data_IF_470345375411
#
_entry.id   IF_470345375411
#
_cell.length_a   1.000
_cell.length_b   1.000
_cell.length_c   1.000
_cell.angle_alpha   90.00
_cell.angle_beta   90.00
_cell.angle_gamma   90.00
#
_symmetry.space_group_name_H-M   'P 1'
#
loop_
_entity.id
_entity.type
_entity.pdbx_description
1 polymer ?
#
# COMPACT_ATOMS: atom_id res chain seq x y z
N UNK A 1 -8.90 -35.38 26.51
CA UNK A 1 -7.34 -35.35 26.31
C UNK A 1 -7.09 -35.39 25.03
N UNK A 2 -6.39 -34.51 24.44
CA UNK A 2 -5.97 -33.87 24.50
C UNK A 2 -6.81 -32.98 23.04
N UNK A 3 -7.34 -31.13 23.70
CA UNK A 3 -7.27 -29.98 22.03
C UNK A 3 -6.59 -29.43 22.48
N UNK A 4 -5.04 -29.73 21.64
CA UNK A 4 -3.88 -28.74 21.53
C UNK A 4 -4.68 -27.43 21.29
N UNK A 5 -4.82 -26.42 22.32
CA UNK A 5 -5.15 -24.87 22.04
C UNK A 5 -3.59 -24.54 21.18
N UNK A 6 -3.41 -24.62 20.37
CA UNK A 6 -2.13 -23.50 20.18
C UNK A 6 -3.07 -22.01 20.40
N UNK A 7 -2.83 -21.50 21.44
CA UNK A 7 -2.79 -20.06 21.52
C UNK A 7 -1.32 -19.95 21.19
N UNK A 8 -1.22 -19.53 19.92
CA UNK A 8 0.33 -19.19 19.20
C UNK A 8 0.20 -17.78 19.81
N UNK A 9 1.12 -17.05 20.80
CA UNK A 9 0.70 -15.36 21.47
C UNK A 9 1.51 -15.06 20.05
N UNK A 10 0.44 -14.72 19.38
CA UNK A 10 1.04 -13.31 18.42
C UNK A 10 1.42 -12.05 19.04
N UNK A 11 2.39 -12.06 19.37
CA UNK A 11 3.60 -10.78 19.64
C UNK A 11 3.53 -10.45 18.37
N UNK A 12 4.56 -8.99 18.55
CA UNK A 12 5.14 -7.95 17.40
C UNK A 12 6.41 -9.13 17.51
N UNK A 13 6.99 -10.37 18.26
CA UNK A 13 8.52 -10.63 17.89
C UNK A 13 7.79 -12.08 17.04
N UNK A 14 6.55 -12.90 17.06
CA UNK A 14 6.29 -13.25 16.29
C UNK A 14 5.50 -13.13 15.00
N UNK A 15 5.31 -12.19 14.73
CA UNK A 15 4.90 -11.64 13.39
C UNK A 15 6.13 -11.27 12.91
N UNK A 16 7.27 -10.76 13.19
CA UNK A 16 8.33 -10.06 12.37
C UNK A 16 9.13 -11.56 12.10
N UNK A 17 9.16 -13.20 12.94
CA UNK A 17 9.40 -13.83 12.37
C UNK A 17 9.15 -14.06 11.47
N UNK A 18 7.38 -14.73 11.25
CA UNK A 18 6.78 -14.73 10.33
C UNK A 18 7.18 -14.27 8.87
N UNK A 19 7.06 -13.26 9.35
CA UNK A 19 7.29 -12.02 7.60
C UNK A 19 8.95 -12.11 7.27
N UNK A 20 9.88 -12.40 8.09
CA UNK A 20 11.42 -12.38 7.80
C UNK A 20 11.17 -13.95 7.21
N UNK A 21 10.71 -15.54 7.62
CA UNK A 21 10.89 -16.76 7.28
C UNK A 21 9.71 -16.37 5.99
N UNK A 22 8.58 -15.49 5.25
CA UNK A 22 8.05 -15.70 4.30
C UNK A 22 8.88 -14.26 3.33
N UNK A 23 9.80 -13.79 3.59
CA UNK A 23 10.63 -12.87 2.67
C UNK A 23 11.43 -13.51 2.13
N UNK A 24 12.45 -14.35 3.55
CA UNK A 24 13.56 -15.79 2.80
C UNK A 24 12.68 -16.11 1.74
N UNK A 25 11.92 -16.55 1.98
CA UNK A 25 11.76 -17.85 1.16
C UNK A 25 11.04 -17.22 -0.62
N UNK A 26 10.45 -15.58 -0.36
CA UNK A 26 10.11 -15.87 -2.22
C UNK A 26 11.52 -14.48 -2.13
N UNK A 27 11.99 -14.08 -1.40
CA UNK A 27 13.27 -13.57 -1.64
C UNK A 27 14.75 -13.75 -1.32
N UNK A 28 15.03 -14.91 -1.76
CA UNK A 28 16.61 -15.73 -0.83
C UNK A 28 17.80 -14.21 -1.23
N UNK A 29 17.90 -13.84 -2.04
CA UNK A 29 19.05 -13.11 -2.81
C UNK A 29 18.91 -11.82 -2.07
N UNK A 30 17.55 -11.06 -1.66
CA UNK A 30 17.67 -10.20 -0.96
C UNK A 30 17.77 -9.78 -0.02
N UNK A 31 18.75 -8.68 0.31
CA UNK A 31 20.09 -8.54 1.22
C UNK A 31 19.14 -8.41 2.06
N UNK A 32 20.24 -8.31 3.97
CA UNK A 32 19.90 -8.38 4.95
C UNK A 32 18.87 -7.39 5.61
N UNK A 33 19.60 -6.14 4.91
CA UNK A 33 19.37 -4.64 5.64
C UNK A 33 17.49 -4.68 4.73
N UNK A 34 17.39 -4.52 3.49
CA UNK A 34 16.43 -4.41 3.03
C UNK A 34 14.94 -5.17 3.37
N UNK A 35 15.63 -6.63 3.53
CA UNK A 35 14.48 -7.37 4.19
C UNK A 35 14.30 -6.49 5.25
N UNK A 36 14.87 -6.21 6.39
CA UNK A 36 14.37 -5.74 7.59
C UNK A 36 13.77 -4.17 7.25
N UNK A 37 14.07 -4.09 6.21
CA UNK A 37 13.08 -2.14 5.89
C UNK A 37 12.05 -2.82 5.52
N UNK A 38 11.78 -3.74 4.94
CA UNK A 38 10.14 -4.45 3.96
C UNK A 38 9.80 -4.99 5.56
N UNK A 39 10.50 -5.56 6.52
CA UNK A 39 9.54 -5.52 7.66
C UNK A 39 9.20 -4.78 8.28
N UNK A 40 9.98 -3.51 8.78
CA UNK A 40 9.53 -2.28 9.49
C UNK A 40 8.57 -1.67 8.61
N UNK A 41 8.75 -1.59 7.75
CA UNK A 41 6.93 -0.99 6.86
C UNK A 41 6.48 -1.54 6.94
N UNK A 42 6.17 -3.03 6.85
CA UNK A 42 4.35 -3.43 6.92
C UNK A 42 3.86 -3.39 8.54
N UNK A 43 4.88 -3.81 9.42
CA UNK A 43 4.27 -3.45 11.11
C UNK A 43 4.41 -1.95 10.93
N UNK A 44 5.15 -1.50 10.58
CA UNK A 44 4.42 0.03 10.89
C UNK A 44 4.75 1.02 11.55
N UNK A 45 4.75 2.21 12.32
CA UNK A 45 5.63 3.01 13.14
C UNK A 45 5.48 2.22 14.85
N UNK A 46 3.54 2.43 15.00
CA UNK A 46 3.15 1.89 16.09
C UNK A 46 3.23 0.51 16.50
N UNK A 47 5.07 0.02 16.80
CA UNK A 47 5.11 -1.63 17.15
C UNK A 47 4.81 -1.79 18.40
N UNK A 48 4.36 -1.08 19.38
CA UNK A 48 3.87 -1.30 20.75
C UNK A 48 2.33 -1.48 20.80
N UNK A 49 1.82 -1.35 20.30
CA UNK A 49 -0.09 -1.22 19.75
C UNK A 49 -0.34 -2.63 19.45
N UNK A 50 0.41 -3.52 18.83
CA UNK A 50 0.44 -5.19 18.59
C UNK A 50 -0.48 -6.10 19.53
N UNK A 51 0.48 -5.88 20.64
CA UNK A 51 -0.13 -6.59 21.79
C UNK A 51 -1.12 -6.16 22.36
N UNK A 52 -1.81 -4.89 22.55
CA UNK A 52 -3.18 -4.33 22.64
C UNK A 52 -4.00 -5.04 21.98
N UNK A 53 -3.77 -5.85 20.81
CA UNK A 53 -5.05 -5.78 19.46
C UNK A 53 -5.56 -7.10 20.17
N UNK A 54 -7.08 -7.12 19.94
CA UNK A 54 -8.03 -7.74 19.98
C UNK A 54 -7.36 -8.70 18.76
N UNK A 55 -7.94 -10.61 19.19
CA UNK A 55 -7.16 -11.32 18.24
C UNK A 55 -8.05 -11.02 16.39
N UNK A 56 -9.40 -10.29 16.47
CA UNK A 56 -10.06 -9.62 15.63
C UNK A 56 -9.20 -8.42 14.76
N UNK A 57 -8.44 -7.41 15.76
CA UNK A 57 -8.19 -6.59 14.55
C UNK A 57 -6.88 -7.00 14.32
N UNK A 58 -5.65 -7.88 15.35
CA UNK A 58 -5.28 -8.76 14.70
C UNK A 58 -5.06 -8.87 13.62
N UNK A 59 -6.02 -10.00 13.13
CA UNK A 59 -6.61 -10.49 11.73
C UNK A 59 -6.50 -9.78 10.82
N UNK A 60 -7.32 -8.47 11.05
CA UNK A 60 -7.46 -7.35 10.26
C UNK A 60 -6.22 -6.55 9.77
N UNK A 61 -4.97 -6.49 10.76
CA UNK A 61 -3.94 -5.96 10.57
C UNK A 61 -3.12 -7.02 10.02
N UNK A 62 -2.98 -8.35 9.96
CA UNK A 62 -2.57 -9.30 8.89
C UNK A 62 -2.63 -9.10 7.51
N UNK A 63 -3.98 -8.83 7.66
CA UNK A 63 -4.97 -8.86 6.14
C UNK A 63 -4.18 -7.49 5.80
N UNK A 64 -4.31 -6.33 5.87
CA UNK A 64 -3.42 -5.57 5.55
C UNK A 64 -2.16 -5.41 4.81
N UNK A 65 -1.60 -6.22 6.04
CA UNK A 65 -0.62 -6.19 6.06
C UNK A 65 -0.02 -7.14 4.54
N UNK A 66 -0.51 -8.46 4.49
CA UNK A 66 -0.91 -9.14 3.40
C UNK A 66 -1.09 -8.43 2.27
N UNK A 67 -2.26 -7.69 2.14
CA UNK A 67 -2.78 -6.68 0.80
C UNK A 67 -1.28 -5.59 0.15
N UNK A 68 -0.75 -5.38 1.43
CA UNK A 68 0.66 -4.04 1.23
C UNK A 68 1.49 -4.91 0.32
N UNK A 69 2.10 -6.28 0.89
CA UNK A 69 3.19 -6.98 0.67
C UNK A 69 3.00 -7.57 -0.65
N UNK A 70 1.72 -7.99 -1.08
CA UNK A 70 1.45 -8.14 -1.97
C UNK A 70 1.64 -7.29 -3.74
N UNK A 71 1.17 -5.93 -3.33
CA UNK A 71 1.22 -4.86 -4.03
C UNK A 71 2.52 -4.57 -4.35
N UNK A 72 3.31 -4.79 -3.00
CA UNK A 72 5.32 -4.24 -3.00
C UNK A 72 5.46 -5.39 -4.35
N UNK A 73 5.30 -6.71 -4.02
CA UNK A 73 6.05 -7.78 -4.58
C UNK A 73 5.48 -7.78 -6.16
N UNK A 74 4.28 -7.25 -6.77
CA UNK A 74 3.62 -7.28 -7.85
C UNK A 74 4.20 -6.50 -8.85
N UNK A 75 4.52 -5.22 -8.25
CA UNK A 75 4.46 -4.08 -8.52
C UNK A 75 5.82 -3.11 -8.62
N UNK A 76 6.26 -3.55 -7.62
CA UNK A 76 7.35 -2.33 -7.42
C UNK A 76 8.80 -2.55 -6.36
N UNK A 77 8.51 -3.69 -6.04
CA UNK A 77 9.78 -4.71 -5.51
C UNK A 77 10.60 -4.97 -6.95
N UNK A 78 12.26 -4.30 -6.66
CA UNK A 78 12.88 -4.82 -7.60
C UNK A 78 12.53 -4.57 -9.23
N UNK A 79 11.59 -3.22 -9.20
CA UNK A 79 11.47 -2.62 -10.20
C UNK A 79 11.60 -1.26 -10.61
N UNK A 80 12.35 -1.17 -12.10
CA UNK A 80 12.77 0.06 -12.41
C UNK A 80 12.35 1.43 -12.14
N UNK A 81 12.40 2.56 -11.39
CA UNK A 81 11.77 3.85 -10.94
C UNK A 81 10.83 4.30 -12.03
N UNK A 82 10.94 4.04 -14.04
CA UNK A 82 10.22 4.69 -15.12
C UNK A 82 8.94 3.36 -14.83
N UNK A 83 9.16 2.52 -14.45
CA UNK A 83 8.28 0.83 -14.81
C UNK A 83 7.39 1.45 -13.88
N UNK A 84 8.47 1.41 -12.34
CA UNK A 84 7.58 1.45 -11.17
C UNK A 84 6.45 2.66 -10.97
N UNK A 85 6.99 3.87 -11.52
CA UNK A 85 5.82 5.06 -12.06
C UNK A 85 4.42 4.29 -12.92
N UNK A 86 5.12 4.07 -14.19
CA UNK A 86 3.85 3.28 -14.90
C UNK A 86 2.92 2.57 -14.37
N UNK A 87 3.39 1.93 -13.47
CA UNK A 87 2.49 0.56 -12.64
C UNK A 87 1.47 1.47 -11.74
N UNK A 88 2.23 2.45 -11.10
CA UNK A 88 1.37 2.82 -10.48
C UNK A 88 -0.16 3.23 -11.13
N UNK A 89 0.48 4.56 -12.14
CA UNK A 89 -0.64 5.32 -12.85
C UNK A 89 -1.29 4.21 -13.55
N UNK A 90 -1.01 3.36 -14.02
CA UNK A 90 -2.20 2.67 -14.93
C UNK A 90 -3.01 1.91 -13.89
N UNK A 91 -2.64 1.78 -12.35
CA UNK A 91 -3.56 1.12 -11.65
C UNK A 91 -4.53 1.73 -10.86
N UNK A 92 -3.88 3.59 -10.82
CA UNK A 92 -4.84 4.56 -10.28
C UNK A 92 -5.78 4.41 -12.04
N UNK A 93 -5.48 4.78 -12.89
CA UNK A 93 -6.22 4.36 -14.07
C UNK A 93 -7.38 3.28 -14.02
N UNK A 94 -7.30 2.21 -13.41
CA UNK A 94 -7.88 1.14 -13.17
C UNK A 94 -8.88 1.32 -12.04
N UNK A 95 -8.50 2.09 -11.30
CA UNK A 95 -9.42 2.02 -9.95
C UNK A 95 -10.12 3.07 -10.37
N UNK A 96 -9.92 3.99 -11.18
CA UNK A 96 -11.01 5.31 -11.55
C UNK A 96 -11.64 5.02 -12.35
N UNK A 97 -11.55 4.32 -13.48
CA UNK A 97 -12.75 3.46 -14.15
C UNK A 97 -13.16 2.43 -13.41
N UNK A 98 -13.40 1.84 -12.47
CA UNK A 98 -14.38 0.95 -11.88
C UNK A 98 -15.86 2.06 -11.17
N UNK A 99 -15.34 3.40 -11.31
CA UNK A 99 -16.78 4.51 -11.37
C UNK A 99 -17.11 4.01 -12.73
N UNK A 100 -18.27 3.61 -12.83
CA UNK A 100 -19.79 3.69 -13.68
C UNK A 100 -20.01 5.04 -14.45
N UNK A 101 -19.75 6.24 -13.88
CA UNK A 101 -19.82 7.67 -14.29
C UNK A 101 -19.00 7.88 -14.59
N UNK A 102 -17.81 8.22 -14.22
CA UNK A 102 -16.21 8.38 -14.73
C UNK A 102 -16.02 7.85 -16.07
N UNK A 103 -15.95 6.01 -16.01
CA UNK A 103 -16.22 5.49 -17.56
C UNK A 103 -16.96 6.14 -18.41
N UNK A 104 -18.03 6.12 -17.91
CA UNK A 104 -19.23 6.73 -19.15
C UNK A 104 -18.92 8.12 -19.48
N UNK A 105 -18.57 9.22 -18.81
CA UNK A 105 -17.97 10.26 -18.94
C UNK A 105 -17.06 10.50 -20.08
N UNK A 106 -15.90 9.54 -19.70
CA UNK A 106 -14.16 9.18 -20.37
C UNK A 106 -14.60 8.66 -21.59
N UNK A 107 -15.74 7.95 -21.87
CA UNK A 107 -15.90 7.41 -23.43
C UNK A 107 -16.13 8.21 -24.31
N UNK A 108 -16.47 9.62 -24.00
CA UNK A 108 -17.33 10.39 -24.60
C UNK A 108 -15.90 11.54 -25.15
N UNK A 109 -15.03 11.06 -25.09
CA UNK A 109 -14.12 11.74 -26.17
C UNK A 109 -12.68 11.36 -25.40
N UNK A 110 -11.48 11.67 -26.38
CA UNK A 110 -10.09 11.77 -25.87
C UNK A 110 -9.67 12.91 -25.05
N UNK A 111 -10.53 14.16 -25.45
CA UNK A 111 -10.21 15.83 -24.45
C UNK A 111 -11.04 15.13 -22.33
N UNK A 112 -11.77 14.22 -22.45
CA UNK A 112 -12.28 13.85 -21.41
C UNK A 112 -11.58 13.10 -20.45
N UNK A 113 -10.86 11.84 -21.12
CA UNK A 113 -9.82 11.02 -21.09
C UNK A 113 -8.87 12.02 -20.04
N UNK A 114 -7.67 13.31 -20.82
CA UNK A 114 -6.77 13.95 -20.66
C UNK A 114 -7.62 14.71 -19.10
N UNK A 115 -8.23 15.09 -19.17
CA UNK A 115 -9.14 15.69 -18.15
C UNK A 115 -8.82 14.59 -17.09
N UNK A 116 -9.38 13.08 -17.02
CA UNK A 116 -9.35 12.78 -15.78
C UNK A 116 -8.20 12.07 -15.56
N UNK A 117 -7.26 11.77 -16.37
CA UNK A 117 -5.70 11.87 -16.10
C UNK A 117 -5.06 13.24 -15.36
N UNK A 118 -5.35 14.07 -15.99
CA UNK A 118 -4.80 15.50 -15.17
C UNK A 118 -5.23 15.20 -13.48
N UNK A 119 -6.38 15.56 -13.26
CA UNK A 119 -7.25 14.65 -12.12
C UNK A 119 -6.86 14.23 -11.28
N UNK A 120 -6.57 12.84 -11.90
CA UNK A 120 -5.91 11.79 -11.22
C UNK A 120 -4.53 12.84 -10.67
N UNK A 121 -3.66 12.80 -11.40
CA UNK A 121 -2.13 13.42 -11.00
C UNK A 121 -2.52 14.70 -9.94
N UNK A 122 -3.83 15.59 -10.23
CA UNK A 122 -3.43 16.50 -9.16
C UNK A 122 -4.31 15.99 -7.61
N UNK A 123 -5.11 14.55 -7.73
CA UNK A 123 -5.43 14.18 -6.59
C UNK A 123 -4.06 13.38 -5.85
N UNK A 124 -3.54 13.16 -6.71
CA UNK A 124 -2.31 12.16 -5.99
C UNK A 124 -1.47 13.30 -5.27
N UNK A 125 -1.14 14.34 -6.27
CA UNK A 125 -0.22 15.53 -5.46
C UNK A 125 -0.72 15.83 -4.61
N UNK A 126 -1.68 16.03 -3.93
CA UNK A 126 -2.58 16.69 -3.38
C UNK A 126 -2.68 15.88 -2.16
N UNK A 127 -2.91 14.06 -2.04
CA UNK A 127 -2.87 13.94 -1.43
C UNK A 127 -1.24 13.37 -0.35
N UNK A 128 -0.12 13.33 -1.51
CA UNK A 128 0.90 13.42 -1.30
C UNK A 128 1.21 14.65 -0.30
N UNK A 129 0.94 15.87 -0.70
CA UNK A 129 1.07 16.89 -0.06
C UNK A 129 0.79 17.25 1.54
N UNK A 130 -0.58 16.49 1.73
CA UNK A 130 -1.92 16.59 2.95
C UNK A 130 -2.11 15.97 3.50
N UNK A 131 -1.84 14.32 2.65
CA UNK A 131 -2.65 13.40 3.73
C UNK A 131 -1.65 13.10 4.67
N UNK A 132 -2.07 12.91 6.23
CA UNK A 132 -1.30 12.83 7.44
C UNK A 132 -0.45 11.80 7.36
N UNK A 133 -1.37 10.54 7.03
CA UNK A 133 -1.03 8.95 6.96
C UNK A 133 -0.25 8.59 6.23
N UNK A 134 -0.23 9.36 5.12
CA UNK A 134 0.99 9.26 3.74
C UNK A 134 2.09 9.91 4.79
N UNK A 135 2.16 11.24 5.02
CA UNK A 135 3.59 12.19 5.55
C UNK A 135 4.50 10.84 6.41
N UNK A 136 3.21 11.30 7.21
CA UNK A 136 3.74 9.84 8.31
C UNK A 136 4.47 8.71 7.91
N UNK A 137 3.97 8.27 7.29
CA UNK A 137 4.75 6.66 5.95
C UNK A 137 5.74 7.22 5.20
N UNK A 138 5.58 8.07 4.77
CA UNK A 138 7.15 8.98 4.23
C UNK A 138 8.45 9.09 5.40
N UNK A 139 8.38 10.08 6.09
CA UNK A 139 8.58 9.88 7.54
C UNK A 139 9.64 9.03 8.06
N UNK A 140 8.45 7.71 8.13
CA UNK A 140 8.87 6.20 8.77
C UNK A 140 9.91 5.50 8.10
N UNK A 141 9.18 5.68 6.21
CA UNK A 141 10.11 5.08 5.22
C UNK A 141 11.62 5.66 5.39
N UNK A 142 11.59 7.04 5.26
CA UNK A 142 13.17 7.73 5.39
C UNK A 142 14.08 7.25 6.57
N UNK A 143 13.82 6.71 7.76
CA UNK A 143 14.05 6.65 8.96
C UNK A 143 14.96 5.31 8.98
N UNK A 144 14.57 4.44 8.08
CA UNK A 144 15.39 2.57 7.91
C UNK A 144 15.66 2.11 7.09
N UNK A 145 15.99 3.39 5.38
CA UNK A 145 16.33 2.58 4.89
C UNK A 145 16.88 3.87 3.63
N UNK A 146 18.17 3.87 3.78
CA UNK A 146 19.14 4.63 2.93
C UNK A 146 19.21 4.47 1.34
N UNK A 147 18.72 2.98 0.55
CA UNK A 147 18.23 2.54 -0.71
C UNK A 147 17.16 3.05 -1.32
N UNK A 148 17.27 4.37 -2.23
CA UNK A 148 16.36 4.89 -3.10
C UNK A 148 14.95 4.14 -3.37
N UNK A 149 15.66 2.83 -3.99
CA UNK A 149 15.17 2.11 -4.88
C UNK A 149 13.90 1.73 -4.33
N UNK A 150 14.71 0.61 -2.79
CA UNK A 150 13.34 0.54 -1.79
C UNK A 150 12.74 1.30 -1.35
N UNK A 151 13.16 2.53 -1.32
CA UNK A 151 11.64 3.64 -0.66
C UNK A 151 11.65 4.04 -1.50
N UNK A 152 11.69 4.28 -3.15
CA UNK A 152 10.30 4.72 -4.00
C UNK A 152 9.57 3.41 -3.88
N UNK A 153 10.09 2.03 -4.20
CA UNK A 153 9.00 0.94 -3.74
C UNK A 153 8.16 1.22 -2.36
N UNK A 154 8.43 1.36 -1.78
CA UNK A 154 7.68 1.45 -0.54
C UNK A 154 6.67 2.27 -0.69
N UNK A 155 7.23 3.67 -0.52
CA UNK A 155 6.47 4.63 -1.12
C UNK A 155 5.22 4.76 -1.96
N UNK A 156 5.17 4.16 -3.11
CA UNK A 156 4.79 3.62 -4.04
C UNK A 156 3.51 2.66 -4.03
N UNK A 157 3.78 1.85 -2.95
CA UNK A 157 3.21 1.03 -2.73
C UNK A 157 2.09 0.88 -1.10
N UNK A 158 2.43 1.65 -0.77
CA UNK A 158 1.88 2.43 0.39
C UNK A 158 0.53 3.53 0.10
N UNK A 159 1.24 4.28 -1.39
CA UNK A 159 0.49 4.77 -2.13
C UNK A 159 -1.06 4.39 -2.60
N UNK A 160 -0.59 3.41 -3.08
CA UNK A 160 -1.55 2.54 -4.48
C UNK A 160 -2.34 1.93 -3.13
N UNK A 161 -2.39 1.15 -2.44
CA UNK A 161 -2.99 0.60 -0.97
C UNK A 161 -3.78 1.57 -0.34
N UNK A 162 -3.21 2.65 -0.20
CA UNK A 162 -4.08 4.47 0.60
C UNK A 162 -5.36 4.32 -0.71
N UNK A 163 -5.04 4.56 -2.11
CA UNK A 163 -5.68 5.59 -3.00
C UNK A 163 -7.19 3.84 -3.10
N UNK A 164 -6.18 2.49 -3.13
CA UNK A 164 -7.45 1.26 -3.17
C UNK A 164 -8.37 0.86 -2.12
N UNK A 165 -7.93 1.72 -0.47
CA UNK A 165 -9.21 1.91 0.21
C UNK A 165 -10.40 2.29 -0.34
N UNK A 166 -11.48 1.48 0.26
CA UNK A 166 -13.06 1.54 -0.14
C UNK A 166 -13.69 2.21 0.90
N UNK A 167 -14.23 3.51 0.36
CA UNK A 167 -15.36 3.98 1.75
C UNK A 167 -16.43 3.66 1.23
N UNK A 168 -17.14 2.94 2.00
CA UNK A 168 -18.78 2.97 1.30
C UNK A 168 -18.06 2.60 0.00
N UNK A 169 -17.90 1.15 0.10
CA UNK A 169 -17.54 0.29 -1.17
C UNK A 169 -17.32 1.09 -2.89
N UNK A 170 -16.22 2.04 -2.56
CA UNK A 170 -15.93 2.72 -3.42
C UNK A 170 -14.61 3.05 -3.35
N UNK A 171 -13.38 2.93 -4.04
CA UNK A 171 -12.13 3.71 -3.88
C UNK A 171 -12.29 5.17 -3.41
N UNK A 172 -11.10 4.90 -2.39
CA UNK A 172 -10.85 6.55 -2.01
C UNK A 172 -10.83 7.50 -3.50
N UNK A 173 -10.33 7.16 -4.08
CA UNK A 173 -9.48 7.42 -5.18
C UNK A 173 -10.70 8.41 -6.04
N UNK A 174 -11.30 7.53 -6.20
CA UNK A 174 -12.41 7.19 -7.62
C UNK A 174 -13.63 8.61 -6.66
N UNK A 175 -13.39 8.12 -4.99
CA UNK A 175 -14.85 9.23 -4.59
C UNK A 175 -14.34 11.13 -5.06
N UNK A 176 -12.77 10.84 -4.74
CA UNK A 176 -12.24 12.44 -4.52
C UNK A 176 -12.30 12.75 -6.28
N UNK A 177 -12.17 11.80 -6.86
CA UNK A 177 -12.62 12.41 -8.66
C UNK A 177 -13.80 13.02 -8.99
N UNK A 178 -14.63 12.16 -8.19
CA UNK A 178 -16.14 12.16 -8.66
C UNK A 178 -16.58 13.79 -8.01
N UNK A 179 -15.81 13.78 -6.59
CA UNK A 179 -15.80 15.75 -6.07
C UNK A 179 -15.20 16.60 -7.09
N UNK A 180 -14.54 16.69 -7.54
CA UNK A 180 -14.08 17.22 -8.72
C UNK A 180 -14.65 17.33 -10.06
N UNK A 181 -15.65 16.26 -10.35
CA UNK A 181 -16.27 16.47 -11.75
C UNK A 181 -17.38 16.52 -11.38
N UNK A 182 -17.98 17.30 -10.63
CA UNK A 182 -19.39 18.15 -10.16
C UNK A 182 -18.66 19.83 -10.43
#
# INVERSE_FOLDING_TARGET
>A
MEQLQCQDNFSKEGLELIWHSRLLKDYPDLNGEKRQSIIRWLLGENLDGFDELTPRQLAIAQQMMDYRYRILQQRYLEVEPLQAYGNLINRLGLLVMLCPKIRSWVSLGQKRQKIVANLIRETVEQILKGDRYLQQQMTWIQQFTQDSGLRNALLLSSLEEYCSQSICHKPLLARRIMELLH
#
